data_IF_842658537827
#
_entry.id   IF_842658537827
#
_cell.length_a   1.000
_cell.length_b   1.000
_cell.length_c   1.000
_cell.angle_alpha   90.00
_cell.angle_beta   90.00
_cell.angle_gamma   90.00
#
_symmetry.space_group_name_H-M   'P 1'
#
loop_
_entity.id
_entity.type
_entity.pdbx_description
1 polymer ?
#
# COMPACT_ATOMS: atom_id res chain seq x y z
N UNK A 1 -4.82 17.90 -13.94
CA UNK A 1 -4.25 17.09 -13.52
C UNK A 1 -5.08 16.01 -12.14
N UNK A 2 -5.23 14.95 -12.11
CA UNK A 2 -5.65 14.10 -11.18
C UNK A 2 -4.56 13.86 -10.37
N UNK A 3 -4.71 14.10 -9.22
CA UNK A 3 -4.30 13.72 -7.97
C UNK A 3 -3.98 11.90 -7.43
N UNK A 4 -3.12 11.69 -7.08
CA UNK A 4 -2.97 10.30 -6.70
C UNK A 4 -3.67 10.23 -5.39
N UNK A 5 -4.96 9.86 -5.07
CA UNK A 5 -5.58 10.24 -3.64
C UNK A 5 -5.35 9.00 -2.62
N UNK A 6 -5.30 7.69 -3.61
CA UNK A 6 -5.71 6.38 -3.05
C UNK A 6 -4.80 5.53 -3.20
N UNK A 7 -3.61 4.99 -2.81
CA UNK A 7 -2.86 4.22 -3.09
C UNK A 7 -3.11 2.81 -2.66
N UNK A 8 -3.11 1.80 -3.56
CA UNK A 8 -3.49 -0.25 -3.30
C UNK A 8 -2.06 -0.82 -2.96
N UNK A 9 -2.08 -1.46 -1.79
CA UNK A 9 -0.46 -2.31 -2.11
C UNK A 9 -0.84 -3.33 -1.64
N UNK A 10 -0.42 -4.35 -2.20
CA UNK A 10 0.06 -5.93 -1.49
C UNK A 10 0.95 -5.92 -0.15
N UNK A 11 1.12 -6.05 1.06
CA UNK A 11 1.60 -6.63 1.84
C UNK A 11 3.19 -6.61 1.56
N UNK A 12 3.46 -7.58 1.09
CA UNK A 12 5.12 -7.65 0.50
C UNK A 12 5.31 -6.96 -0.35
N UNK A 13 4.76 -5.59 -1.09
CA UNK A 13 5.16 -4.56 -2.14
C UNK A 13 5.32 -3.49 -1.13
N UNK A 14 4.66 -3.31 0.09
CA UNK A 14 4.22 -2.27 0.95
C UNK A 14 5.86 -1.60 1.18
N UNK A 15 7.11 -2.33 1.59
CA UNK A 15 8.22 -2.04 2.02
C UNK A 15 9.17 -1.23 0.66
N UNK A 16 9.27 -1.72 -0.28
CA UNK A 16 9.46 -1.87 -1.42
C UNK A 16 8.62 -0.33 -1.93
N UNK A 17 7.31 -0.06 -1.65
CA UNK A 17 6.25 1.30 -2.34
C UNK A 17 6.84 2.58 -1.23
N UNK A 18 6.55 2.51 0.57
CA UNK A 18 7.14 3.15 0.87
C UNK A 18 8.82 3.87 0.75
N UNK A 19 9.54 2.90 0.60
CA UNK A 19 11.52 2.97 0.23
C UNK A 19 10.51 4.37 -0.90
N UNK A 20 10.45 3.68 -2.04
CA UNK A 20 10.30 4.70 -3.06
C UNK A 20 9.56 6.05 -2.91
N UNK A 21 8.08 6.55 -2.16
CA UNK A 21 7.77 7.41 -1.88
C UNK A 21 9.06 8.38 -0.55
N UNK A 22 9.87 7.21 0.24
CA UNK A 22 10.25 8.29 1.18
C UNK A 22 12.07 8.24 1.14
N UNK A 23 12.60 7.19 0.02
CA UNK A 23 14.05 7.24 -0.45
C UNK A 23 14.64 8.77 -0.73
N UNK A 24 15.43 9.18 0.09
CA UNK A 24 16.48 10.48 -0.53
C UNK A 24 15.26 11.64 -0.21
N UNK A 25 14.47 11.55 0.88
CA UNK A 25 13.67 12.63 1.25
C UNK A 25 14.32 13.15 2.73
N UNK A 26 14.32 14.33 3.15
CA UNK A 26 14.51 15.14 4.49
C UNK A 26 12.84 14.42 5.03
N UNK A 27 12.84 13.73 6.35
CA UNK A 27 11.80 13.97 7.43
C UNK A 27 10.89 14.47 7.26
N UNK A 28 11.79 15.96 7.45
CA UNK A 28 10.88 17.63 7.39
C UNK A 28 10.11 17.72 5.91
N UNK A 29 10.57 17.43 4.71
CA UNK A 29 9.86 17.44 3.77
C UNK A 29 8.68 16.92 3.83
N UNK A 30 7.86 17.94 2.95
CA UNK A 30 6.47 17.77 2.68
C UNK A 30 6.44 16.71 1.89
N UNK A 31 4.96 15.67 1.99
CA UNK A 31 4.72 14.58 1.13
C UNK A 31 4.80 14.95 -0.51
N UNK A 32 5.17 13.39 -0.91
CA UNK A 32 5.80 13.84 -2.44
C UNK A 32 4.46 13.41 -3.49
N UNK A 33 3.44 13.11 -2.70
CA UNK A 33 2.02 12.83 -3.25
C UNK A 33 1.06 13.68 -1.98
N UNK A 34 1.28 15.23 -1.93
CA UNK A 34 0.39 15.85 -1.02
C UNK A 34 -1.36 15.55 -0.94
N UNK A 35 -1.70 14.83 -1.88
CA UNK A 35 -3.40 14.55 -2.17
C UNK A 35 -3.36 12.78 -1.50
N UNK A 36 -2.62 12.11 -1.46
CA UNK A 36 -2.57 10.24 -0.95
C UNK A 36 -2.22 10.75 0.49
N UNK A 37 -3.84 10.58 0.95
CA UNK A 37 -4.47 10.39 2.26
C UNK A 37 -4.76 8.74 2.32
N UNK A 38 -4.63 7.86 1.11
CA UNK A 38 -5.25 6.98 1.75
C UNK A 38 -4.72 6.01 1.42
N UNK A 39 -4.36 4.98 1.97
CA UNK A 39 -3.45 3.82 1.75
C UNK A 39 -4.27 2.78 2.11
N UNK A 40 -4.51 1.51 1.25
CA UNK A 40 -5.20 0.38 1.14
C UNK A 40 -4.17 -0.61 1.10
N UNK A 41 -4.33 -1.93 2.05
CA UNK A 41 -3.41 -2.98 2.29
C UNK A 41 -4.02 -4.29 2.21
N UNK A 42 -3.89 -4.78 1.06
CA UNK A 42 -4.39 -6.61 0.88
C UNK A 42 -3.14 -6.84 1.55
N UNK A 43 -3.47 -8.20 2.68
CA UNK A 43 -2.89 -9.32 2.99
C UNK A 43 -3.45 -10.84 2.69
N UNK A 44 -2.29 -11.66 2.73
CA UNK A 44 -2.91 -13.39 2.72
C UNK A 44 -2.92 -13.72 4.09
N UNK A 45 -3.72 -14.88 4.59
CA UNK A 45 -4.29 -15.23 5.61
C UNK A 45 -2.57 -15.57 6.70
N UNK A 46 -1.69 -15.99 6.13
CA UNK A 46 -0.62 -16.30 6.99
C UNK A 46 0.56 -15.47 6.47
N UNK A 47 -0.01 -13.82 6.13
CA UNK A 47 1.09 -12.66 6.18
C UNK A 47 1.43 -11.93 7.77
N UNK A 48 2.59 -12.05 7.93
CA UNK A 48 2.82 -11.09 9.44
C UNK A 48 2.35 -9.89 9.23
N UNK A 49 0.95 -10.01 10.28
CA UNK A 49 0.46 -8.14 10.16
C UNK A 49 1.41 -7.01 10.84
N UNK A 50 2.35 -7.53 11.59
CA UNK A 50 3.64 -7.03 12.50
C UNK A 50 4.62 -5.83 11.21
N UNK A 51 4.25 -6.66 9.91
CA UNK A 51 5.12 -5.95 8.77
C UNK A 51 3.98 -4.17 8.51
N UNK A 52 3.16 -4.63 8.46
CA UNK A 52 2.76 -3.41 8.03
C UNK A 52 2.79 -2.15 9.26
N UNK A 53 3.18 -2.17 10.77
CA UNK A 53 3.41 -1.53 11.54
C UNK A 53 5.09 -0.75 11.47
N UNK A 54 5.67 -2.30 11.36
CA UNK A 54 7.10 -1.59 10.98
C UNK A 54 7.38 -0.54 10.10
N UNK A 55 6.49 -0.83 9.02
CA UNK A 55 6.72 -0.49 7.65
C UNK A 55 6.45 1.30 7.74
N UNK A 56 4.76 1.04 8.25
CA UNK A 56 4.52 2.49 8.22
C UNK A 56 4.76 3.56 9.23
N UNK A 57 5.34 2.79 10.81
CA UNK A 57 5.60 4.14 11.60
C UNK A 57 6.77 4.96 11.35
N UNK A 58 8.03 4.28 11.29
CA UNK A 58 8.83 5.06 10.83
C UNK A 58 8.92 6.17 9.46
N UNK A 59 8.19 6.21 8.75
CA UNK A 59 7.60 6.91 7.41
C UNK A 59 6.19 7.58 7.38
N UNK A 60 5.59 7.68 8.78
CA UNK A 60 4.16 8.15 8.54
C UNK A 60 3.71 9.71 8.22
N UNK A 61 4.79 10.60 8.74
CA UNK A 61 5.05 11.90 8.30
C UNK A 61 5.11 12.24 6.91
N UNK A 62 6.04 11.42 6.47
CA UNK A 62 6.86 11.64 4.97
C UNK A 62 5.46 11.39 4.17
N UNK A 63 4.72 10.34 4.76
CA UNK A 63 3.83 9.51 3.66
C UNK A 63 2.50 10.39 3.69
N UNK A 64 2.29 11.16 4.85
CA UNK A 64 1.13 12.15 4.44
C UNK A 64 -0.49 11.13 4.95
N UNK A 65 -0.52 9.71 5.12
CA UNK A 65 -1.51 9.03 4.85
C UNK A 65 -2.53 9.44 6.25
N UNK A 66 -3.09 9.51 6.39
CA UNK A 66 -4.59 9.86 7.41
C UNK A 66 -5.49 8.42 7.39
N UNK A 67 -5.52 7.80 6.81
CA UNK A 67 -6.48 6.68 6.48
C UNK A 67 -5.96 5.15 5.89
N UNK A 68 -6.05 4.36 6.68
CA UNK A 68 -5.49 3.08 6.46
C UNK A 68 -6.48 2.20 6.31
N UNK A 69 -6.52 1.33 5.44
CA UNK A 69 -7.57 0.12 4.73
C UNK A 69 -6.76 -1.19 4.97
N UNK A 70 -6.66 -2.29 5.47
CA UNK A 70 -6.38 -3.26 5.58
C UNK A 70 -7.19 -4.72 5.24
N UNK A 71 -6.97 -5.55 4.17
CA UNK A 71 -8.05 -6.32 3.56
C UNK A 71 -7.26 -7.51 3.82
N UNK A 72 -8.00 -8.62 4.32
CA UNK A 72 -7.27 -9.99 3.69
C UNK A 72 -8.12 -10.33 2.78
N UNK A 73 -7.44 -11.44 1.95
CA UNK A 73 -7.81 -11.51 0.91
C UNK A 73 -8.02 -13.45 1.06
N UNK A 74 -9.38 -13.56 0.46
CA UNK A 74 -9.82 -15.33 0.51
C UNK A 74 -9.95 -15.93 1.82
N UNK A 75 -10.57 -15.02 2.68
CA UNK A 75 -10.74 -15.93 3.93
C UNK A 75 -11.82 -16.89 3.50
N UNK A 76 -11.27 -18.05 3.43
CA UNK A 76 -11.56 -19.85 3.50
C UNK A 76 -13.16 -19.50 4.72
N UNK A 77 -13.78 -18.46 4.79
CA UNK A 77 -15.06 -18.43 5.64
C UNK A 77 -14.61 -18.17 6.99
N UNK A 78 -13.50 -17.45 7.37
CA UNK A 78 -13.14 -17.16 8.79
C UNK A 78 -13.44 -15.97 9.11
N UNK A 79 -14.62 -14.87 9.80
CA UNK A 79 -14.14 -13.38 10.30
C UNK A 79 -12.75 -13.13 10.87
N UNK A 80 -11.80 -13.14 9.77
CA UNK A 80 -10.77 -12.91 10.10
C UNK A 80 -10.80 -11.34 11.14
N UNK A 81 -10.11 -11.46 11.46
CA UNK A 81 -10.01 -10.26 12.49
C UNK A 81 -8.20 -10.14 12.98
N UNK A 82 -7.57 -8.91 12.99
CA UNK A 82 -6.22 -8.42 12.80
C UNK A 82 -6.03 -8.78 14.78
N UNK A 83 -4.95 -9.17 15.08
CA UNK A 83 -4.63 -9.23 16.67
C UNK A 83 -4.94 -8.13 16.68
N UNK A 84 -5.25 -7.84 18.30
CA UNK A 84 -6.02 -6.71 19.31
C UNK A 84 -4.58 -5.82 19.22
N UNK A 85 -3.88 -6.02 19.40
CA UNK A 85 -2.64 -4.71 19.50
C UNK A 85 -2.57 -4.39 18.53
N UNK A 86 -2.47 -4.91 17.83
CA UNK A 86 -2.17 -4.43 16.11
C UNK A 86 -3.17 -3.50 15.76
N UNK A 87 -3.98 -3.69 15.59
CA UNK A 87 -5.71 -2.67 15.89
C UNK A 87 -5.16 -1.19 16.35
N UNK A 88 -5.26 -2.08 18.05
CA UNK A 88 -4.80 -0.65 18.84
C UNK A 88 -4.09 0.39 18.53
N UNK A 89 -2.71 -0.36 18.17
CA UNK A 89 -1.46 0.75 18.06
C UNK A 89 -1.80 1.09 16.58
N UNK A 90 -2.27 0.73 15.52
CA UNK A 90 -2.89 1.39 14.05
C UNK A 90 -4.13 2.64 14.77
N UNK A 91 -4.74 2.12 15.15
CA UNK A 91 -5.92 3.56 15.34
C UNK A 91 -5.27 4.50 16.39
N UNK A 92 -3.81 4.45 16.92
CA UNK A 92 -3.62 5.97 17.78
C UNK A 92 -2.34 6.48 16.08
N UNK A 93 -2.25 6.00 15.46
CA UNK A 93 -1.92 6.53 13.96
C UNK A 93 -2.05 6.60 12.98
N UNK A 94 -3.81 7.01 13.24
CA UNK A 94 -4.49 7.12 11.41
C UNK A 94 -5.61 7.82 12.21
N UNK A 95 -6.22 8.52 11.27
CA UNK A 95 -7.52 9.17 11.18
C UNK A 95 -9.22 8.36 11.89
N UNK A 96 -8.06 7.27 10.06
CA UNK A 96 -9.59 5.72 10.55
C UNK A 96 -8.57 4.87 9.83
N UNK A 97 -8.83 3.94 10.94
CA UNK A 97 -8.29 2.05 10.12
C UNK A 97 -9.75 1.00 10.38
N UNK A 98 -9.64 0.96 8.95
CA UNK A 98 -10.80 -0.35 8.75
C UNK A 98 -10.14 -1.75 8.32
N UNK A 99 -10.75 -2.67 8.35
CA UNK A 99 -10.03 -3.74 8.35
C UNK A 99 -11.33 -4.36 7.50
N UNK A 100 -11.32 -5.48 6.20
CA UNK A 100 -12.26 -5.62 5.79
C UNK A 100 -11.73 -6.75 4.92
N UNK A 101 -12.72 -7.68 4.47
CA UNK A 101 -12.68 -8.91 3.74
C UNK A 101 -12.73 -8.80 2.28
N UNK A 102 -11.74 -9.31 1.28
CA UNK A 102 -11.44 -9.23 -0.28
C UNK A 102 -11.73 -10.99 -0.46
N UNK A 103 -12.50 -10.69 -1.19
CA UNK A 103 -13.19 -11.59 -2.27
C UNK A 103 -11.95 -12.52 -3.36
N UNK A 104 -10.94 -11.40 -3.43
CA UNK A 104 -10.13 -11.87 -4.52
C UNK A 104 -8.78 -11.47 -4.44
N UNK A 105 -7.66 -11.66 -4.76
CA UNK A 105 -6.08 -11.18 -4.55
C UNK A 105 -5.97 -10.23 -5.50
N UNK A 106 -7.07 -9.99 -6.81
CA UNK A 106 -7.02 -8.69 -7.71
C UNK A 106 -7.85 -7.49 -6.85
N UNK A 107 -8.86 -7.36 -5.54
CA UNK A 107 -9.62 -6.37 -5.28
C UNK A 107 -9.48 -5.19 -4.85
N UNK A 108 -7.89 -4.93 -4.98
CA UNK A 108 -6.79 -3.89 -5.09
C UNK A 108 -6.79 -3.50 -6.50
N UNK A 109 -6.33 -4.60 -7.25
CA UNK A 109 -5.57 -4.81 -8.81
C UNK A 109 -5.78 -3.58 -9.55
N UNK A 110 -5.72 -2.26 -9.99
CA UNK A 110 -5.78 -2.23 -11.01
C UNK A 110 -5.72 -3.31 -12.18
N UNK A 111 -7.34 -3.17 -13.02
CA UNK A 111 -7.06 -3.98 -14.36
C UNK A 111 -6.55 -3.04 -14.99
N UNK A 112 -5.11 -3.34 -15.20
CA UNK A 112 -4.69 -2.92 -15.74
C UNK A 112 -5.47 -3.00 -17.95
N UNK A 113 -5.64 -1.89 -18.07
CA UNK A 113 -5.86 -2.05 -20.13
C UNK A 113 -5.64 -3.12 -20.54
N UNK A 114 -6.10 -4.07 -21.35
CA UNK A 114 -5.68 -4.88 -21.88
C UNK A 114 -4.72 -4.83 -22.92
N UNK A 115 -4.39 -3.02 -23.53
CA UNK A 115 -3.47 -2.73 -24.51
C UNK A 115 -1.94 -2.52 -23.17
N UNK A 116 -2.00 -2.91 -21.77
CA UNK A 116 -1.38 -2.68 -20.80
C UNK A 116 -0.12 -4.10 -20.68
N UNK A 117 -1.46 -5.35 -21.49
CA UNK A 117 -0.28 -6.85 -21.36
C UNK A 117 0.93 -7.19 -22.11
N UNK A 118 1.59 -7.68 -21.84
CA UNK A 118 3.12 -8.07 -21.95
C UNK A 118 3.69 -7.21 -23.57
N UNK A 119 2.22 -7.06 -24.27
CA UNK A 119 3.17 -6.12 -25.68
C UNK A 119 3.46 -5.00 -25.73
N UNK A 120 3.23 -3.89 -24.32
CA UNK A 120 3.32 -2.67 -24.27
C UNK A 120 4.32 -2.35 -23.76
N UNK A 121 5.30 -3.61 -23.05
CA UNK A 121 6.42 -3.31 -22.07
C UNK A 121 7.68 -3.64 -23.25
N UNK A 122 7.42 -3.75 -24.47
CA UNK A 122 8.14 -4.40 -25.88
C UNK A 122 8.84 -2.95 -26.43
N UNK A 123 7.57 -2.26 -26.18
CA UNK A 123 7.60 -0.73 -26.68
C UNK A 123 8.29 0.46 -25.88
N UNK A 124 8.50 0.26 -24.60
CA UNK A 124 8.92 1.27 -23.64
C UNK A 124 10.42 1.27 -24.34
N UNK A 125 10.95 2.01 -24.04
CA UNK A 125 12.28 2.39 -24.31
C UNK A 125 13.48 1.41 -23.25
N UNK A 126 14.33 1.08 -23.65
CA UNK A 126 15.12 0.27 -22.72
C UNK A 126 15.69 1.39 -21.55
N UNK A 127 15.18 1.74 -21.16
CA UNK A 127 15.52 2.56 -19.63
C UNK A 127 17.06 2.58 -18.95
N UNK A 128 17.81 2.07 -19.74
CA UNK A 128 19.10 1.33 -18.94
C UNK A 128 19.78 0.75 -20.45
N UNK A 129 20.07 1.97 -20.45
CA UNK A 129 21.31 1.39 -21.98
C UNK A 129 21.95 2.93 -22.39
N UNK A 130 22.30 3.83 -21.23
CA UNK A 130 23.49 4.56 -21.55
C UNK A 130 24.03 4.93 -20.93
N UNK A 131 25.27 3.64 -20.65
CA UNK A 131 26.97 4.25 -20.76
C UNK A 131 27.70 2.83 -21.00
#
# INVERSE_FOLDING_TARGET
MTALETLSVNVEGLPKVIDALTLFRDPTDPPLCPALTTLRIAIQKDSDCDIILDSLRSHRAQLGIKHLYVGLVNPENVHWRPRQAVRDELRGDFDSVNFETLLYDKAYGITLPLVCDEEAHALWPRWLDER
#
